data_IF_984069011815
#
_entry.id   IF_984069011815
#
_cell.length_a   1.000
_cell.length_b   1.000
_cell.length_c   1.000
_cell.angle_alpha   90.00
_cell.angle_beta   90.00
_cell.angle_gamma   90.00
#
_symmetry.space_group_name_H-M   'P 1'
#
loop_
_entity.id
_entity.type
_entity.pdbx_description
1 polymer ?
#
# COMPACT_ATOMS: atom_id res chain seq x y z
N UNK A 1 -21.75 -18.80 -14.39
CA UNK A 1 -21.95 -17.78 -13.49
C UNK A 1 -21.69 -16.32 -14.51
N UNK A 2 -23.16 -15.44 -14.30
CA UNK A 2 -23.60 -14.47 -14.92
C UNK A 2 -22.64 -13.25 -14.43
N UNK A 3 -21.50 -13.10 -15.65
CA UNK A 3 -20.21 -12.17 -14.65
C UNK A 3 -21.02 -11.03 -15.96
N UNK A 4 -21.05 -9.69 -15.26
CA UNK A 4 -21.99 -8.44 -16.02
C UNK A 4 -20.95 -7.19 -15.39
N UNK A 5 -20.32 -6.50 -16.27
CA UNK A 5 -18.93 -5.96 -16.02
C UNK A 5 -18.89 -5.05 -17.82
N UNK A 6 -19.25 -3.49 -17.61
CA UNK A 6 -18.83 -2.71 -18.99
C UNK A 6 -17.49 -3.51 -19.62
N UNK A 7 -16.55 -3.59 -18.91
CA UNK A 7 -15.13 -3.87 -19.30
C UNK A 7 -14.98 -5.78 -19.64
N UNK A 8 -15.92 -6.46 -19.86
CA UNK A 8 -16.25 -7.42 -19.77
C UNK A 8 -17.26 -8.30 -21.22
N UNK A 9 -17.25 -8.61 -21.76
CA UNK A 9 -17.43 -9.10 -22.60
C UNK A 9 -18.87 -9.83 -22.33
N UNK A 10 -19.88 -9.93 -22.71
CA UNK A 10 -21.46 -10.18 -21.84
C UNK A 10 -21.89 -11.71 -22.95
N UNK A 11 -22.02 -12.65 -22.27
CA UNK A 11 -22.26 -14.13 -23.15
C UNK A 11 -24.25 -14.17 -22.54
N UNK A 12 -24.77 -14.29 -24.23
CA UNK A 12 -26.55 -13.96 -24.16
C UNK A 12 -26.90 -15.52 -23.88
N UNK A 13 -25.79 -16.60 -24.66
CA UNK A 13 -26.41 -17.75 -25.05
C UNK A 13 -25.05 -18.42 -25.00
N UNK A 14 -24.95 -19.96 -24.51
CA UNK A 14 -23.87 -20.39 -24.46
C UNK A 14 -24.59 -22.20 -24.94
N UNK A 15 -24.40 -22.38 -26.66
CA UNK A 15 -24.77 -24.06 -26.65
C UNK A 15 -23.63 -24.87 -27.06
N UNK A 16 -23.20 -25.93 -26.86
CA UNK A 16 -21.86 -26.34 -27.16
C UNK A 16 -21.26 -26.68 -28.32
N UNK A 17 -21.97 -25.67 -29.28
CA UNK A 17 -20.96 -24.86 -30.64
C UNK A 17 -20.86 -23.85 -30.90
N UNK A 18 -22.05 -23.18 -30.19
CA UNK A 18 -22.17 -21.38 -30.55
C UNK A 18 -21.83 -20.45 -29.33
N UNK A 19 -20.93 -19.24 -29.00
CA UNK A 19 -21.13 -18.62 -28.23
C UNK A 19 -22.13 -16.93 -28.71
N UNK A 20 -23.01 -16.90 -27.98
CA UNK A 20 -23.49 -15.53 -28.64
C UNK A 20 -23.07 -14.50 -27.71
N UNK A 21 -22.19 -13.18 -27.91
CA UNK A 21 -21.92 -12.72 -27.11
C UNK A 21 -22.06 -11.15 -27.25
N UNK A 22 -21.56 -10.13 -26.91
CA UNK A 22 -21.75 -9.01 -27.08
C UNK A 22 -21.06 -8.73 -28.37
N UNK A 23 -21.74 -7.52 -29.43
CA UNK A 23 -20.78 -7.21 -30.53
C UNK A 23 -19.72 -5.85 -30.25
N UNK A 24 -18.87 -6.70 -30.07
CA UNK A 24 -17.44 -5.34 -29.94
C UNK A 24 -17.09 -5.14 -31.74
N UNK A 25 -17.56 -4.31 -32.08
CA UNK A 25 -17.56 -3.61 -33.47
C UNK A 25 -16.01 -3.45 -34.09
N UNK A 26 -15.01 -3.30 -33.30
CA UNK A 26 -13.67 -2.29 -33.11
C UNK A 26 -12.70 -3.58 -33.64
N UNK A 27 -12.75 -4.91 -33.56
CA UNK A 27 -12.22 -6.04 -33.65
C UNK A 27 -11.30 -5.71 -32.51
N UNK A 28 -9.98 -6.96 -32.50
CA UNK A 28 -9.57 -7.18 -31.31
C UNK A 28 -8.10 -5.65 -31.28
N UNK A 29 -7.59 -5.65 -30.22
CA UNK A 29 -6.51 -4.52 -29.65
C UNK A 29 -5.36 -5.17 -30.72
N UNK A 30 -4.70 -6.41 -31.30
CA UNK A 30 -3.97 -7.11 -31.34
C UNK A 30 -4.12 -6.19 -33.07
N UNK A 31 -4.92 -6.07 -34.11
CA UNK A 31 -5.54 -5.75 -34.88
C UNK A 31 -5.14 -3.78 -34.91
N UNK A 32 -5.60 -3.43 -33.77
CA UNK A 32 -5.48 -2.10 -33.88
C UNK A 32 -4.36 -1.61 -32.83
N UNK A 33 -3.54 -1.88 -32.59
CA UNK A 33 -2.22 -1.47 -31.72
C UNK A 33 -1.67 -0.25 -32.19
N UNK A 34 -1.34 0.14 -33.67
CA UNK A 34 -1.17 1.34 -34.36
C UNK A 34 -2.12 1.96 -34.46
N UNK A 35 -3.59 2.18 -34.25
CA UNK A 35 -4.50 3.11 -34.58
C UNK A 35 -5.22 3.42 -32.97
N UNK A 36 -4.86 2.84 -31.95
CA UNK A 36 -4.81 3.24 -30.67
C UNK A 36 -4.55 5.24 -30.01
N UNK A 37 -3.49 5.53 -30.39
CA UNK A 37 -3.17 6.43 -30.62
C UNK A 37 -3.09 7.07 -28.99
N UNK A 38 -3.64 7.98 -28.90
CA UNK A 38 -4.01 8.65 -27.73
C UNK A 38 -5.11 7.74 -26.36
N UNK A 39 -5.81 7.01 -26.83
CA UNK A 39 -6.93 5.98 -26.34
C UNK A 39 -6.07 5.30 -25.41
N UNK A 40 -4.87 4.97 -25.85
CA UNK A 40 -3.96 3.60 -25.35
C UNK A 40 -4.28 4.16 -23.33
N UNK A 41 -4.40 5.02 -22.65
CA UNK A 41 -4.29 4.90 -21.03
C UNK A 41 -5.75 4.46 -20.99
N UNK A 42 -6.90 5.36 -21.96
CA UNK A 42 -8.24 4.80 -21.51
C UNK A 42 -8.07 2.86 -21.29
N UNK A 43 -7.99 2.50 -22.15
CA UNK A 43 -7.47 1.47 -22.80
C UNK A 43 -7.13 0.44 -22.20
N UNK A 44 -6.30 0.85 -21.44
CA UNK A 44 -5.54 0.13 -20.47
C UNK A 44 -6.31 0.19 -19.05
N UNK A 45 -6.87 1.39 -18.63
CA UNK A 45 -7.46 1.42 -17.70
C UNK A 45 -8.84 1.34 -17.67
N UNK A 46 -9.36 0.40 -18.49
CA UNK A 46 -11.03 -0.40 -19.03
C UNK A 46 -10.27 -1.68 -18.68
N UNK A 47 -9.09 -2.30 -19.39
CA UNK A 47 -8.51 -3.58 -19.12
C UNK A 47 -8.23 -4.29 -17.69
N UNK A 48 -7.31 -2.93 -16.99
CA UNK A 48 -7.60 -3.41 -15.80
C UNK A 48 -8.70 -3.04 -14.42
N UNK A 49 -10.04 -2.56 -15.25
CA UNK A 49 -11.18 -2.38 -14.34
C UNK A 49 -12.00 -3.77 -14.67
N UNK A 50 -12.01 -4.42 -15.58
CA UNK A 50 -12.27 -5.77 -15.60
C UNK A 50 -11.57 -6.59 -15.37
N UNK A 51 -10.31 -6.55 -15.03
CA UNK A 51 -9.42 -7.81 -14.56
C UNK A 51 -9.87 -7.49 -12.84
N UNK A 52 -9.76 -6.42 -12.33
CA UNK A 52 -10.17 -6.04 -10.85
C UNK A 52 -11.23 -6.95 -10.60
N UNK A 53 -12.28 -6.80 -11.62
CA UNK A 53 -13.82 -7.42 -11.35
C UNK A 53 -13.79 -9.01 -11.10
N UNK A 54 -12.90 -9.25 -12.15
CA UNK A 54 -12.79 -10.65 -12.10
C UNK A 54 -12.08 -11.79 -11.24
N UNK A 55 -11.23 -10.99 -10.65
CA UNK A 55 -11.21 -11.08 -9.37
C UNK A 55 -10.83 -11.22 -8.33
N UNK A 56 -11.83 -9.87 -8.08
CA UNK A 56 -12.59 -9.90 -7.02
C UNK A 56 -13.93 -11.11 -6.79
N UNK A 57 -14.45 -11.65 -7.85
CA UNK A 57 -15.32 -13.00 -8.66
C UNK A 57 -14.29 -14.19 -8.11
N UNK A 58 -12.93 -14.39 -7.30
CA UNK A 58 -12.45 -15.50 -7.59
C UNK A 58 -11.78 -16.16 -8.86
N UNK A 59 -12.25 -15.16 -9.76
CA UNK A 59 -12.02 -15.98 -11.23
C UNK A 59 -10.59 -15.01 -11.40
N UNK A 60 -9.71 -16.77 -12.30
CA UNK A 60 -8.45 -15.66 -12.65
C UNK A 60 -9.01 -16.21 -14.25
N UNK A 61 -8.49 -15.32 -15.01
CA UNK A 61 -8.90 -15.26 -16.71
C UNK A 61 -7.78 -16.47 -17.09
N UNK A 62 -6.73 -16.32 -16.66
CA UNK A 62 -5.75 -17.28 -17.29
C UNK A 62 -5.38 -17.42 -18.98
N UNK A 63 -5.73 -16.19 -19.49
CA UNK A 63 -5.67 -16.07 -21.39
C UNK A 63 -5.74 -14.52 -21.83
N UNK A 64 -5.19 -13.73 -20.84
CA UNK A 64 -4.94 -12.41 -21.31
C UNK A 64 -3.81 -12.20 -22.03
N UNK A 65 -4.14 -11.55 -23.66
CA UNK A 65 -3.31 -11.19 -24.34
C UNK A 65 -4.25 -10.19 -25.43
N UNK A 66 -3.59 -9.40 -26.12
CA UNK A 66 -4.17 -8.43 -26.98
C UNK A 66 -5.14 -8.91 -28.16
N UNK A 67 -5.01 -10.12 -28.05
CA UNK A 67 -6.22 -10.80 -29.44
C UNK A 67 -7.77 -11.08 -28.38
N UNK A 68 -7.02 -10.91 -26.74
CA UNK A 68 -8.40 -11.35 -26.24
C UNK A 68 -9.34 -10.16 -25.65
N UNK A 69 -8.40 -9.15 -26.02
CA UNK A 69 -9.14 -7.58 -25.44
C UNK A 69 -9.93 -7.10 -27.03
N UNK A 70 -11.16 -7.00 -26.44
CA UNK A 70 -12.46 -6.53 -28.27
C UNK A 70 -11.93 -4.99 -28.14
N UNK A 71 -12.60 -4.50 -28.86
CA UNK A 71 -12.74 -3.00 -29.05
C UNK A 71 -14.08 -2.26 -29.80
N UNK A 72 -14.80 -1.56 -29.13
CA UNK A 72 -15.45 -1.32 -29.58
C UNK A 72 -15.48 -0.16 -30.71
N UNK A 73 -16.41 0.45 -31.59
CA UNK A 73 -15.65 1.86 -32.45
C UNK A 73 -15.55 2.83 -32.01
N UNK A 74 -15.45 2.98 -30.42
CA UNK A 74 -15.35 4.63 -30.11
C UNK A 74 -13.59 3.70 -29.17
N UNK A 75 -13.23 2.67 -29.66
CA UNK A 75 -12.06 2.04 -28.77
C UNK A 75 -12.43 1.91 -27.47
N UNK A 76 -13.53 1.90 -26.51
CA UNK A 76 -13.89 0.79 -25.43
C UNK A 76 -13.23 -0.34 -25.28
N UNK A 77 -12.33 -0.83 -24.19
CA UNK A 77 -12.24 -2.02 -24.49
C UNK A 77 -13.11 -3.21 -23.33
N UNK A 78 -13.23 -4.15 -23.85
CA UNK A 78 -13.78 -5.15 -23.67
C UNK A 78 -13.11 -6.80 -23.18
N UNK A 79 -12.75 -6.95 -21.77
CA UNK A 79 -12.27 -8.79 -22.03
C UNK A 79 -12.99 -9.59 -22.63
N UNK A 80 -12.30 -10.55 -23.28
CA UNK A 80 -12.76 -11.89 -23.75
C UNK A 80 -12.00 -13.06 -24.28
N UNK A 81 -12.45 -14.12 -24.19
CA UNK A 81 -11.70 -15.78 -24.57
C UNK A 81 -11.64 -16.13 -23.26
N UNK A 82 -13.47 -16.26 -23.13
CA UNK A 82 -13.50 -16.99 -21.76
C UNK A 82 -14.04 -18.58 -22.19
N UNK A 83 -13.17 -18.91 -22.41
CA UNK A 83 -13.90 -20.42 -23.57
C UNK A 83 -12.88 -21.89 -22.79
N UNK A 84 -12.92 -23.01 -23.27
CA UNK A 84 -12.47 -24.63 -22.28
C UNK A 84 -10.80 -24.52 -21.85
N UNK A 85 -10.80 -25.62 -20.91
CA UNK A 85 -9.80 -26.00 -20.31
C UNK A 85 -8.25 -25.66 -21.01
N UNK A 86 -7.25 -25.05 -19.87
CA UNK A 86 -6.05 -25.18 -20.44
C UNK A 86 -5.05 -26.80 -20.85
N UNK A 87 -5.86 -27.46 -21.43
CA UNK A 87 -5.02 -28.19 -22.04
C UNK A 87 -4.32 -28.48 -22.92
N UNK A 88 -4.06 -26.98 -23.96
CA UNK A 88 -3.70 -26.54 -25.20
C UNK A 88 -2.81 -25.15 -24.81
N UNK A 89 -1.79 -25.07 -24.43
CA UNK A 89 -1.16 -23.57 -24.28
C UNK A 89 -0.14 -23.15 -25.52
N UNK A 90 -0.53 -24.52 -26.63
CA UNK A 90 0.62 -23.80 -28.28
C UNK A 90 0.38 -22.53 -28.62
N UNK A 91 1.33 -21.93 -28.45
CA UNK A 91 1.55 -20.49 -28.57
C UNK A 91 1.48 -19.32 -28.04
N UNK A 92 0.97 -19.63 -26.78
CA UNK A 92 0.90 -18.23 -25.66
C UNK A 92 1.84 -18.12 -24.88
N UNK A 93 3.20 -18.65 -25.21
CA UNK A 93 3.89 -18.54 -24.45
C UNK A 93 4.24 -17.27 -23.49
N UNK A 94 4.71 -16.03 -24.70
CA UNK A 94 4.79 -15.17 -24.90
C UNK A 94 4.22 -13.98 -23.53
N UNK A 95 2.89 -14.63 -23.44
CA UNK A 95 2.03 -13.64 -22.42
C UNK A 95 1.78 -14.54 -20.98
N UNK A 96 2.38 -16.03 -20.91
CA UNK A 96 3.02 -16.34 -19.42
C UNK A 96 3.79 -16.33 -18.86
N UNK A 97 3.58 -16.13 -17.64
CA UNK A 97 4.05 -15.56 -16.09
C UNK A 97 5.54 -16.72 -16.01
N UNK A 98 6.67 -16.83 -15.99
CA UNK A 98 7.62 -17.74 -15.97
C UNK A 98 7.28 -18.72 -14.88
N UNK A 99 6.47 -18.57 -14.06
CA UNK A 99 5.71 -20.30 -12.87
C UNK A 99 5.14 -20.73 -13.86
N UNK A 100 4.14 -20.37 -14.86
CA UNK A 100 3.34 -21.19 -15.90
C UNK A 100 4.21 -22.11 -16.75
N UNK A 101 5.40 -21.36 -17.31
CA UNK A 101 6.32 -22.37 -18.23
C UNK A 101 6.35 -23.59 -17.85
N UNK A 102 6.46 -23.80 -16.26
CA UNK A 102 7.05 -25.16 -15.77
C UNK A 102 5.63 -26.00 -15.35
N UNK A 103 4.95 -25.20 -15.37
CA UNK A 103 3.40 -25.83 -14.48
C UNK A 103 2.10 -24.80 -14.69
N UNK A 104 1.90 -25.43 -15.80
CA UNK A 104 0.42 -24.78 -15.91
C UNK A 104 -0.77 -25.24 -14.92
N UNK A 105 -0.92 -25.60 -14.45
CA UNK A 105 -1.50 -25.61 -13.16
C UNK A 105 -1.74 -24.51 -12.20
N UNK A 106 -0.47 -23.95 -11.96
CA UNK A 106 -0.35 -23.16 -11.05
C UNK A 106 -0.76 -21.63 -11.46
N UNK A 107 -1.52 -20.85 -11.99
CA UNK A 107 -2.70 -20.20 -12.43
C UNK A 107 -2.77 -19.14 -11.25
N UNK A 108 -2.68 -18.29 -11.07
CA UNK A 108 -2.94 -17.05 -10.34
C UNK A 108 -3.56 -15.67 -10.27
N UNK A 109 -3.98 -14.44 -9.58
CA UNK A 109 -4.01 -13.44 -9.82
C UNK A 109 -2.53 -12.71 -10.23
N UNK A 110 -1.56 -13.03 -9.92
CA UNK A 110 -0.07 -13.06 -10.29
C UNK A 110 0.47 -12.90 -12.08
N UNK A 111 -0.16 -14.27 -12.20
CA UNK A 111 0.04 -15.06 -13.46
C UNK A 111 -0.97 -14.07 -14.51
N UNK A 112 -2.17 -13.27 -14.07
CA UNK A 112 -3.17 -12.60 -14.68
C UNK A 112 -2.33 -11.42 -15.01
N UNK A 113 -1.67 -10.72 -14.25
CA UNK A 113 -1.35 -9.24 -13.65
C UNK A 113 0.17 -9.20 -15.16
N UNK A 114 0.82 -10.36 -14.88
CA UNK A 114 2.30 -10.61 -15.38
C UNK A 114 1.45 -10.16 -17.03
N UNK A 115 0.43 -10.96 -17.23
CA UNK A 115 0.17 -11.09 -18.57
C UNK A 115 -0.67 -9.89 -19.10
N UNK A 116 -1.02 -9.02 -17.99
CA UNK A 116 -1.57 -7.98 -18.36
C UNK A 116 -0.36 -6.84 -18.98
N UNK A 117 0.69 -6.91 -17.72
CA UNK A 117 2.28 -6.33 -18.20
C UNK A 117 2.66 -6.65 -19.64
N UNK A 118 2.44 -8.03 -19.94
CA UNK A 118 2.86 -7.84 -21.67
C UNK A 118 2.18 -7.44 -22.65
N UNK A 119 0.77 -7.20 -22.11
CA UNK A 119 -0.25 -6.56 -23.03
C UNK A 119 0.07 -4.94 -23.24
N UNK A 120 0.33 -4.70 -21.97
CA UNK A 120 0.61 -2.96 -21.66
C UNK A 120 1.86 -2.90 -22.81
N UNK A 121 3.24 -3.86 -22.51
CA UNK A 121 3.92 -3.21 -23.53
C UNK A 121 3.96 -3.40 -24.98
N UNK A 122 3.18 -4.24 -25.49
CA UNK A 122 2.48 -4.29 -26.90
C UNK A 122 2.23 -3.19 -27.32
N UNK A 123 0.88 -2.17 -26.05
CA UNK A 123 0.36 -1.00 -26.92
C UNK A 123 1.80 0.10 -26.92
N UNK A 124 2.58 0.25 -26.22
CA UNK A 124 4.28 0.69 -26.00
C UNK A 124 4.23 1.53 -25.10
N UNK A 125 5.16 1.94 -25.03
CA UNK A 125 5.57 3.56 -24.21
C UNK A 125 4.23 4.23 -23.99
N UNK A 126 3.42 4.84 -22.74
CA UNK A 126 2.46 5.83 -22.62
C UNK A 126 3.30 6.65 -21.68
N UNK A 127 2.66 7.83 -20.74
CA UNK A 127 2.92 8.72 -20.04
C UNK A 127 2.87 7.80 -18.78
N UNK A 128 3.60 9.03 -17.90
CA UNK A 128 3.81 8.19 -16.39
C UNK A 128 2.59 7.46 -15.87
N UNK A 129 1.54 7.60 -16.20
CA UNK A 129 -0.25 6.92 -15.60
C UNK A 129 0.09 5.65 -16.12
N UNK A 130 0.41 5.40 -17.62
CA UNK A 130 0.49 4.10 -18.51
C UNK A 130 1.06 3.02 -17.29
N UNK A 131 2.44 3.63 -16.77
CA UNK A 131 3.52 2.78 -15.80
C UNK A 131 3.03 2.99 -14.34
N UNK A 132 1.74 3.57 -14.18
CA UNK A 132 1.50 3.77 -12.56
C UNK A 132 0.38 2.24 -12.33
N UNK A 133 -0.43 2.43 -13.57
CA UNK A 133 -1.21 0.90 -14.12
C UNK A 133 -0.35 -0.06 -14.07
N UNK A 134 0.98 -0.30 -14.33
CA UNK A 134 1.98 -1.58 -14.11
C UNK A 134 2.18 -1.56 -12.57
N UNK A 135 1.86 -0.58 -11.70
CA UNK A 135 2.68 -0.39 -10.33
C UNK A 135 1.62 -0.66 -9.34
N UNK A 136 0.19 0.12 -9.77
CA UNK A 136 -0.60 -0.31 -9.07
C UNK A 136 -1.64 -2.01 -8.70
N UNK A 137 -1.07 -2.81 -9.47
CA UNK A 137 -1.74 -3.64 -9.10
C UNK A 137 -0.83 -4.75 -8.73
N UNK A 138 0.52 -4.37 -8.28
CA UNK A 138 1.30 -5.01 -7.69
C UNK A 138 1.39 -4.78 -5.89
N UNK A 139 0.69 -4.02 -5.92
CA UNK A 139 0.56 -3.48 -4.63
C UNK A 139 -0.40 -4.66 -3.27
N UNK A 140 -0.90 -5.23 -3.56
CA UNK A 140 -2.07 -6.68 -3.05
C UNK A 140 -1.58 -7.96 -3.08
N UNK A 141 -0.51 -8.32 -3.94
CA UNK A 141 0.25 -9.52 -3.92
C UNK A 141 1.16 -10.28 -2.92
N UNK A 142 0.83 -11.45 -1.94
CA UNK A 142 1.66 -11.76 -1.02
C UNK A 142 3.31 -12.13 -1.70
N UNK A 143 3.30 -11.92 -2.93
CA UNK A 143 4.64 -12.69 -4.10
C UNK A 143 5.80 -11.62 -4.00
N UNK A 144 5.33 -10.50 -3.46
CA UNK A 144 6.74 -9.63 -3.41
C UNK A 144 8.61 -9.87 -3.15
N UNK A 145 8.08 -11.42 -3.09
CA UNK A 145 9.68 -11.41 -2.40
C UNK A 145 10.18 -11.87 -3.64
N UNK A 146 9.91 -11.84 -4.82
CA UNK A 146 10.57 -12.64 -6.08
C UNK A 146 11.16 -11.21 -7.02
N UNK A 147 10.75 -10.23 -7.12
CA UNK A 147 10.72 -9.33 -7.84
C UNK A 147 11.87 -7.87 -7.81
N UNK A 148 13.40 -8.51 -8.14
CA UNK A 148 14.31 -7.50 -8.32
C UNK A 148 14.34 -6.76 -9.13
N UNK A 149 13.37 -5.34 -9.20
CA UNK A 149 13.25 -4.06 -9.96
C UNK A 149 13.16 -2.88 -8.26
N UNK A 150 13.77 -1.95 -8.59
CA UNK A 150 14.17 -0.71 -7.76
C UNK A 150 12.67 0.16 -7.89
N UNK A 151 11.46 0.61 -6.98
CA UNK A 151 10.65 1.06 -6.99
C UNK A 151 11.11 2.41 -6.39
N UNK A 152 11.05 4.04 -7.28
CA UNK A 152 11.47 4.86 -6.44
C UNK A 152 9.44 5.45 -6.18
N UNK A 153 9.71 5.90 -5.02
CA UNK A 153 8.71 6.49 -4.35
C UNK A 153 8.80 7.65 -4.15
N UNK A 154 6.91 8.20 -5.14
CA UNK A 154 6.56 9.15 -4.67
C UNK A 154 4.96 8.99 -5.59
N UNK A 155 4.16 10.46 -5.53
CA UNK A 155 3.49 10.63 -4.15
C UNK A 155 1.85 10.15 -4.33
N UNK A 156 0.98 10.30 -3.03
CA UNK A 156 -0.39 10.23 -2.97
C UNK A 156 -1.84 11.06 -3.48
N UNK A 157 -0.93 11.62 -5.09
CA UNK A 157 -2.32 12.64 -5.30
C UNK A 157 -2.83 11.82 -6.96
N UNK A 158 -2.75 10.41 -7.30
CA UNK A 158 -3.24 10.69 -8.18
C UNK A 158 -3.92 9.18 -8.60
N UNK A 159 -4.78 8.62 -7.72
CA UNK A 159 -5.84 7.93 -7.85
C UNK A 159 -7.09 8.35 -8.36
N UNK A 160 -7.32 9.76 -7.82
CA UNK A 160 -8.80 10.05 -8.36
C UNK A 160 -8.64 10.82 -10.27
N UNK A 161 -7.62 10.96 -10.36
CA UNK A 161 -7.70 11.32 -11.68
C UNK A 161 -7.61 10.42 -13.13
N UNK A 162 -7.46 9.06 -12.78
CA UNK A 162 -7.39 7.79 -13.60
C UNK A 162 -8.42 7.06 -13.74
N UNK A 163 -9.74 7.23 -12.97
CA UNK A 163 -10.96 6.42 -13.34
C UNK A 163 -11.38 7.09 -14.49
N UNK A 164 -10.87 7.49 -15.42
CA UNK A 164 -11.81 8.03 -16.61
C UNK A 164 -13.30 8.43 -16.37
N UNK A 165 -13.75 9.29 -15.72
CA UNK A 165 -14.49 9.81 -15.86
C UNK A 165 -14.59 11.35 -16.01
N UNK A 166 -14.73 11.87 -17.51
CA UNK A 166 -15.00 12.74 -18.41
C UNK A 166 -16.05 13.69 -17.77
N UNK A 167 -16.12 15.13 -17.59
CA UNK A 167 -16.24 15.95 -16.83
C UNK A 167 -17.97 15.68 -17.38
N UNK A 168 -19.04 15.54 -16.50
CA UNK A 168 -20.53 15.38 -17.09
C UNK A 168 -21.65 14.96 -16.43
N UNK A 169 -21.07 13.53 -15.84
CA UNK A 169 -21.85 12.56 -14.66
C UNK A 169 -21.02 12.37 -13.52
N UNK A 170 -21.58 12.43 -12.51
CA UNK A 170 -21.92 11.39 -11.43
C UNK A 170 -21.38 10.62 -11.43
N UNK A 171 -20.25 9.65 -10.94
CA UNK A 171 -20.22 8.28 -10.84
C UNK A 171 -21.65 8.04 -9.68
N UNK A 172 -22.35 7.64 -9.59
CA UNK A 172 -23.57 7.39 -8.69
C UNK A 172 -22.90 6.98 -7.59
N UNK A 173 -22.40 7.81 -6.23
CA UNK A 173 -21.70 7.51 -5.38
C UNK A 173 -22.60 6.51 -4.32
N UNK A 174 -24.16 6.21 -4.73
CA UNK A 174 -25.21 5.26 -4.52
C UNK A 174 -24.31 3.88 -4.54
N UNK A 175 -24.03 3.69 -5.83
CA UNK A 175 -23.29 2.44 -6.26
C UNK A 175 -22.22 2.26 -5.39
N UNK A 176 -21.27 3.40 -5.74
CA UNK A 176 -20.40 3.27 -4.87
C UNK A 176 -20.84 2.61 -3.55
N UNK A 177 -21.22 2.85 -3.11
CA UNK A 177 -22.00 3.16 -1.17
C UNK A 177 -22.27 1.42 -1.40
N UNK A 178 -22.98 1.11 -1.91
CA UNK A 178 -23.54 -0.45 -2.33
C UNK A 178 -21.87 -1.53 -2.12
N UNK A 179 -21.40 -1.29 -3.52
CA UNK A 179 -20.44 -2.19 -3.25
C UNK A 179 -19.86 -2.33 -2.12
N UNK A 180 -18.80 -1.35 -1.39
CA UNK A 180 -18.60 -0.74 -0.33
C UNK A 180 -19.27 -1.56 0.78
N UNK A 181 -20.41 -2.53 0.75
CA UNK A 181 -20.39 -2.57 1.87
C UNK A 181 -20.30 -4.33 2.02
N UNK A 182 -19.85 -4.83 0.90
CA UNK A 182 -18.94 -6.07 0.94
C UNK A 182 -17.71 -6.01 0.41
N UNK A 183 -16.87 -4.61 -0.08
CA UNK A 183 -15.71 -4.59 -0.20
C UNK A 183 -14.63 -3.46 0.45
N UNK A 184 -14.06 -3.71 1.53
CA UNK A 184 -12.88 -2.91 2.47
C UNK A 184 -12.20 -2.09 1.91
N UNK A 185 -11.70 -2.20 0.26
CA UNK A 185 -10.66 -1.20 0.15
C UNK A 185 -11.93 -0.55 -0.45
N UNK A 186 -12.90 -0.60 -0.97
CA UNK A 186 -14.10 0.86 -1.60
C UNK A 186 -14.57 1.45 0.01
N UNK A 187 -14.82 0.50 0.38
CA UNK A 187 -15.30 1.04 1.85
C UNK A 187 -14.09 2.11 2.07
N UNK A 188 -12.66 1.83 2.54
CA UNK A 188 -11.34 2.33 2.85
C UNK A 188 -11.49 4.01 1.89
N UNK A 189 -11.84 3.66 0.61
CA UNK A 189 -11.71 4.41 -0.45
C UNK A 189 -13.13 5.95 0.02
N UNK A 190 -13.94 5.37 0.11
CA UNK A 190 -14.88 6.26 0.36
C UNK A 190 -14.78 6.78 1.67
N UNK A 191 -14.46 6.32 2.60
CA UNK A 191 -13.79 6.98 3.89
C UNK A 191 -13.09 8.14 3.66
N UNK A 192 -11.83 8.19 2.64
CA UNK A 192 -11.29 9.26 2.16
C UNK A 192 -11.52 9.93 1.54
N UNK A 193 -13.03 9.51 0.89
CA UNK A 193 -13.66 10.79 -0.33
C UNK A 193 -14.61 11.74 0.76
N UNK A 194 -15.14 11.52 1.66
CA UNK A 194 -15.84 12.22 2.80
C UNK A 194 -14.53 12.67 3.39
N UNK A 195 -13.83 12.10 4.33
CA UNK A 195 -12.48 12.87 5.19
C UNK A 195 -12.30 13.83 4.08
N UNK A 196 -11.82 14.14 2.94
CA UNK A 196 -11.21 14.84 2.14
C UNK A 196 -12.01 16.11 1.28
N UNK A 197 -13.25 15.39 0.94
CA UNK A 197 -14.14 16.13 0.35
C UNK A 197 -13.91 15.59 -0.96
N UNK A 198 -13.64 14.38 -1.37
CA UNK A 198 -13.67 14.05 -2.41
C UNK A 198 -12.79 15.06 -3.95
N UNK A 199 -12.18 16.03 -4.01
CA UNK A 199 -12.00 16.94 -5.07
C UNK A 199 -12.99 17.45 -5.07
N UNK A 200 -14.57 17.67 -4.72
CA UNK A 200 -15.49 18.82 -4.81
C UNK A 200 -16.72 17.93 -4.78
N UNK A 201 -16.28 16.60 -5.08
CA UNK A 201 -17.10 15.50 -5.52
C UNK A 201 -18.67 15.11 -4.51
N UNK A 202 -17.93 14.94 -3.20
CA UNK A 202 -18.79 15.11 -1.98
C UNK A 202 -18.44 16.46 -0.70
N UNK A 203 -19.83 16.47 -0.09
CA UNK A 203 -19.39 17.55 1.16
C UNK A 203 -18.09 16.45 1.82
N UNK A 204 -17.28 17.49 2.89
CA UNK A 204 -16.35 17.23 3.60
C UNK A 204 -17.34 16.54 4.77
N UNK A 205 -16.84 15.31 5.37
CA UNK A 205 -18.66 14.75 6.62
C UNK A 205 -17.36 13.71 7.59
N UNK A 206 -17.35 14.09 8.74
CA UNK A 206 -16.09 13.15 9.14
C UNK A 206 -16.50 12.05 9.99
N UNK A 207 -18.37 12.19 10.03
CA UNK A 207 -18.85 10.95 10.52
C UNK A 207 -18.88 9.88 9.71
N UNK A 208 -19.41 10.07 8.15
CA UNK A 208 -19.80 9.59 7.37
C UNK A 208 -18.27 8.90 6.84
N UNK A 209 -17.32 9.30 6.99
CA UNK A 209 -16.05 8.88 6.64
C UNK A 209 -15.40 8.19 7.77
N UNK A 210 -15.66 8.38 8.81
CA UNK A 210 -15.49 7.47 9.91
C UNK A 210 -16.61 6.07 9.45
N UNK A 211 -17.60 5.95 9.85
CA UNK A 211 -18.70 5.58 9.46
C UNK A 211 -17.92 4.01 8.46
N UNK A 212 -17.47 4.51 7.00
CA UNK A 212 -16.98 4.09 6.11
C UNK A 212 -15.57 3.26 6.50
N UNK A 213 -14.40 3.93 7.14
CA UNK A 213 -13.40 3.48 7.95
C UNK A 213 -13.45 2.61 8.71
N UNK A 214 -15.08 2.29 9.38
CA UNK A 214 -15.44 1.24 10.33
C UNK A 214 -15.88 0.27 10.11
N UNK A 215 -16.19 0.47 8.92
CA UNK A 215 -17.23 -0.43 7.48
C UNK A 215 -15.43 -1.30 7.14
N UNK A 216 -15.07 -0.45 6.15
CA UNK A 216 -13.44 -1.33 6.05
C UNK A 216 -12.64 -1.93 7.04
N UNK A 217 -12.60 -1.49 8.45
CA UNK A 217 -12.05 -1.78 9.48
C UNK A 217 -12.72 -3.75 9.70
N UNK A 218 -13.43 -3.04 8.96
CA UNK A 218 -14.30 -4.74 9.86
C UNK A 218 -14.27 -5.68 8.72
N UNK A 219 -14.31 -5.30 7.17
CA UNK A 219 -14.32 -6.26 6.61
C UNK A 219 -12.83 -6.07 6.32
N UNK A 220 -11.58 -6.04 7.32
CA UNK A 220 -10.57 -6.59 6.97
C UNK A 220 -9.33 -5.86 6.65
N UNK A 221 -9.83 -4.37 5.99
CA UNK A 221 -8.79 -3.47 5.54
C UNK A 221 -7.48 -3.23 6.41
N UNK A 222 -6.59 -3.31 6.17
CA UNK A 222 -5.62 -3.31 7.86
C UNK A 222 -5.49 -1.30 7.49
N UNK A 223 -5.02 -0.87 6.76
CA UNK A 223 -5.12 0.77 7.15
C UNK A 223 -6.19 1.44 7.57
N UNK A 224 -6.94 0.50 7.57
CA UNK A 224 -8.47 1.20 7.63
C UNK A 224 -8.75 0.80 9.54
N UNK A 225 -8.37 -0.65 9.85
CA UNK A 225 -8.15 -1.15 11.43
C UNK A 225 -7.10 -0.11 12.14
N UNK A 226 -6.28 0.44 11.76
CA UNK A 226 -4.81 1.57 11.52
C UNK A 226 -5.93 2.70 12.47
N UNK A 227 -6.50 2.63 11.64
CA UNK A 227 -7.11 4.10 11.56
C UNK A 227 -7.98 4.26 13.08
N UNK A 228 -9.15 2.79 12.64
CA UNK A 228 -9.59 3.07 13.67
C UNK A 228 -8.84 2.81 15.39
N UNK A 229 -8.01 2.25 15.18
CA UNK A 229 -6.95 2.26 16.61
C UNK A 229 -6.25 3.75 16.82
N UNK A 230 -5.95 4.48 15.86
CA UNK A 230 -5.73 6.17 16.71
C UNK A 230 -7.19 6.69 16.69
N UNK A 231 -8.18 6.58 16.65
CA UNK A 231 -9.61 7.25 16.66
C UNK A 231 -10.06 6.85 18.41
N UNK A 232 -9.44 5.62 18.50
CA UNK A 232 -9.85 5.27 19.70
C UNK A 232 -8.72 5.74 20.66
N UNK A 233 -8.08 5.94 20.49
CA UNK A 233 -6.77 6.03 21.33
C UNK A 233 -7.19 7.51 21.76
N UNK A 234 -7.19 8.05 20.68
CA UNK A 234 -7.60 9.67 20.55
C UNK A 234 -8.41 10.12 21.97
N UNK A 235 -9.51 9.21 21.74
CA UNK A 235 -10.70 9.59 23.07
C UNK A 235 -10.45 8.92 24.07
N UNK A 236 -9.16 8.21 24.07
CA UNK A 236 -8.55 7.35 25.64
C UNK A 236 -9.54 6.43 26.17
N UNK A 237 -9.80 5.50 24.89
CA UNK A 237 -10.62 3.84 24.78
C UNK A 237 -9.08 3.40 24.26
N UNK A 238 -7.59 3.20 25.07
CA UNK A 238 -6.72 1.76 25.18
C UNK A 238 -7.42 0.67 24.93
N UNK A 239 -8.65 0.32 25.23
CA UNK A 239 -8.74 -1.09 25.21
C UNK A 239 -9.65 -1.63 23.77
N UNK A 240 -10.54 -0.78 23.06
CA UNK A 240 -10.81 -0.85 21.60
C UNK A 240 -9.64 -0.53 20.52
N UNK A 241 -8.65 0.59 20.93
CA UNK A 241 -7.31 0.89 20.12
C UNK A 241 -6.48 -0.86 19.99
N UNK A 242 -5.88 -0.73 21.08
CA UNK A 242 -5.13 -1.99 21.53
C UNK A 242 -5.96 -3.06 20.40
N UNK A 243 -7.05 -3.41 20.43
CA UNK A 243 -7.63 -4.19 19.55
C UNK A 243 -7.72 -4.25 18.31
N UNK A 244 -7.73 -3.04 17.57
CA UNK A 244 -8.14 -2.54 16.44
C UNK A 244 -6.50 -3.02 15.75
N UNK A 245 -5.70 -1.85 16.36
CA UNK A 245 -4.22 -1.85 15.95
C UNK A 245 -3.95 -3.59 15.94
N UNK A 246 -4.17 -4.33 16.74
CA UNK A 246 -3.84 -5.88 17.08
C UNK A 246 -3.86 -6.46 15.63
N UNK A 247 -5.31 -6.23 15.45
CA UNK A 247 -6.02 -6.51 13.92
C UNK A 247 -5.19 -5.89 13.10
N UNK A 248 -4.65 -5.02 13.07
CA UNK A 248 -3.73 -4.36 11.68
C UNK A 248 -2.21 -5.00 11.63
N UNK A 249 -1.77 -4.79 13.08
CA UNK A 249 -0.51 -5.67 13.08
C UNK A 249 -0.20 -7.09 12.68
N UNK A 250 -0.88 -8.22 12.95
CA UNK A 250 -1.58 -9.59 12.56
C UNK A 250 -1.36 -9.56 11.13
N UNK A 251 -1.76 -8.24 10.44
CA UNK A 251 -1.85 -8.48 9.08
C UNK A 251 -0.28 -7.67 8.37
N UNK A 252 0.68 -7.63 9.11
CA UNK A 252 1.99 -7.16 8.85
C UNK A 252 2.27 -5.56 8.47
N UNK A 253 0.83 -4.96 9.35
CA UNK A 253 0.88 -3.69 9.20
C UNK A 253 1.73 -2.45 9.63
N UNK A 254 3.15 -1.75 9.01
CA UNK A 254 4.30 -1.25 9.86
C UNK A 254 3.73 0.02 10.79
N UNK A 255 3.07 0.85 10.61
CA UNK A 255 2.43 1.58 11.56
C UNK A 255 2.02 1.43 12.73
N UNK A 256 1.53 0.32 12.79
CA UNK A 256 0.35 -0.43 13.66
C UNK A 256 1.37 -1.15 14.83
N UNK A 257 2.27 -1.61 14.28
CA UNK A 257 3.64 -2.34 15.25
C UNK A 257 3.99 -1.17 15.98
N UNK A 258 4.47 -0.12 15.44
CA UNK A 258 4.92 1.05 15.87
C UNK A 258 3.45 2.13 17.21
N UNK A 259 2.61 1.99 16.89
CA UNK A 259 1.31 2.62 17.54
C UNK A 259 1.44 1.40 19.18
N UNK A 260 1.42 -0.20 18.58
CA UNK A 260 0.92 -1.09 19.40
C UNK A 260 2.54 -0.91 20.60
N UNK A 261 3.79 -0.87 19.88
CA UNK A 261 5.09 -0.47 20.67
C UNK A 261 4.37 0.61 21.68
N UNK A 262 3.97 1.59 21.21
CA UNK A 262 3.92 2.49 21.87
C UNK A 262 3.18 2.64 23.27
N UNK A 263 1.96 2.31 22.98
CA UNK A 263 0.94 1.65 23.97
C UNK A 263 1.66 0.78 25.19
N UNK A 264 1.79 -0.27 24.86
CA UNK A 264 2.61 -1.16 25.87
C UNK A 264 3.84 -0.49 26.51
N UNK A 265 4.55 0.51 25.85
CA UNK A 265 5.95 0.69 26.56
C UNK A 265 4.92 2.34 27.39
N UNK A 266 3.76 2.45 27.18
CA UNK A 266 3.41 3.77 28.24
C UNK A 266 2.55 2.84 29.72
N UNK A 267 2.24 1.24 29.26
CA UNK A 267 1.74 0.68 30.16
C UNK A 267 2.94 -0.14 30.50
N UNK A 268 3.91 0.34 30.76
CA UNK A 268 4.98 -0.53 31.10
C UNK A 268 5.21 -2.03 30.74
N UNK A 269 4.24 -2.45 29.57
CA UNK A 269 4.57 -3.46 29.02
C UNK A 269 5.78 -4.15 28.33
N UNK A 270 6.73 -3.94 28.66
CA UNK A 270 8.23 -4.05 27.76
C UNK A 270 8.54 -5.06 26.81
N UNK A 271 7.68 -6.24 27.35
CA UNK A 271 8.45 -7.62 26.48
C UNK A 271 7.29 -7.14 25.26
N UNK A 272 6.08 -6.84 25.20
CA UNK A 272 5.01 -6.69 24.08
C UNK A 272 5.97 -5.15 23.56
N UNK A 273 6.12 -4.67 23.89
CA UNK A 273 6.86 -2.93 23.33
C UNK A 273 7.92 -3.65 22.11
N UNK A 274 8.88 -4.07 22.84
CA UNK A 274 9.70 -4.34 22.45
C UNK A 274 9.70 -5.73 20.89
N UNK A 275 8.71 -6.40 21.08
CA UNK A 275 8.06 -7.60 20.03
C UNK A 275 7.78 -6.84 19.10
N UNK A 276 6.83 -5.40 19.47
CA UNK A 276 6.40 -4.68 18.46
C UNK A 276 6.72 -3.67 17.76
N UNK A 277 8.18 -3.11 18.85
CA UNK A 277 8.92 -2.15 18.20
C UNK A 277 10.27 -3.15 17.35
N UNK A 278 10.58 -4.31 17.03
CA UNK A 278 11.20 -5.33 16.63
C UNK A 278 10.92 -5.44 15.13
N UNK A 279 9.40 -5.49 15.21
CA UNK A 279 8.88 -5.88 13.77
C UNK A 279 8.32 -4.59 12.93
N UNK A 280 8.72 -3.62 13.52
CA UNK A 280 8.66 -2.40 13.08
C UNK A 280 10.10 -1.96 12.47
N UNK A 281 10.82 -2.12 12.99
CA UNK A 281 12.04 -2.19 12.47
C UNK A 281 12.52 -2.95 11.59
N UNK A 282 12.32 -4.07 11.59
CA UNK A 282 12.35 -4.83 10.37
C UNK A 282 12.23 -4.62 9.09
N UNK A 283 10.96 -3.72 9.34
CA UNK A 283 10.02 -3.05 8.40
C UNK A 283 10.47 -1.88 7.74
N UNK A 284 11.64 -1.43 8.43
CA UNK A 284 12.38 -0.07 8.27
C UNK A 284 11.89 1.22 8.76
N UNK A 285 11.04 1.03 9.80
CA UNK A 285 10.99 2.31 10.62
C UNK A 285 11.98 2.27 11.49
N UNK A 286 12.70 3.84 11.04
CA UNK A 286 13.80 4.03 12.34
C UNK A 286 13.74 4.68 13.55
N UNK A 287 11.92 4.84 13.46
CA UNK A 287 11.54 5.61 14.97
C UNK A 287 11.41 4.64 16.09
N UNK A 288 11.35 3.26 15.55
CA UNK A 288 11.08 1.77 16.15
C UNK A 288 12.68 1.77 16.90
N UNK A 289 13.70 2.24 16.04
CA UNK A 289 14.79 1.66 17.01
C UNK A 289 15.43 3.26 18.31
N UNK A 290 14.80 3.88 18.38
CA UNK A 290 14.85 4.67 19.14
C UNK A 290 14.13 4.49 20.30
N UNK A 291 12.60 3.81 20.12
CA UNK A 291 12.12 3.49 21.18
C UNK A 291 12.91 1.56 21.75
N UNK A 292 13.48 1.30 20.94
CA UNK A 292 13.58 0.16 20.79
C UNK A 292 14.74 0.54 22.24
N UNK A 293 15.89 1.39 21.90
CA UNK A 293 16.32 2.45 22.63
C UNK A 293 16.44 2.68 24.40
N UNK A 294 14.57 3.42 24.05
CA UNK A 294 14.30 3.95 25.52
C UNK A 294 13.34 2.47 26.19
N UNK A 295 13.37 1.27 25.51
CA UNK A 295 12.78 0.34 26.59
C UNK A 295 14.45 -0.09 27.14
N UNK A 296 15.06 -0.39 26.61
CA UNK A 296 16.47 -1.20 26.94
C UNK A 296 17.19 0.11 28.14
N UNK A 297 16.65 1.29 28.08
CA UNK A 297 17.28 2.20 29.39
C UNK A 297 16.40 2.26 30.26
N UNK A 298 14.98 2.12 30.47
CA UNK A 298 14.36 1.54 31.47
C UNK A 298 14.66 0.46 32.49
N UNK A 299 14.96 -0.75 31.38
CA UNK A 299 15.44 -1.65 31.91
C UNK A 299 16.86 -1.67 32.58
N UNK A 300 17.39 -0.64 32.45
CA UNK A 300 19.04 -0.69 32.96
C UNK A 300 20.12 -0.94 31.97
N UNK A 301 19.71 -1.32 30.89
CA UNK A 301 20.76 -1.90 30.08
C UNK A 301 20.90 -1.08 29.38
N UNK A 302 22.10 0.15 30.02
CA UNK A 302 22.44 1.40 29.15
C UNK A 302 23.73 0.34 27.82
N UNK A 303 24.08 -0.29 27.71
CA UNK A 303 24.86 -0.60 26.49
C UNK A 303 24.16 -1.12 25.57
N UNK A 304 23.02 -1.68 25.63
CA UNK A 304 22.20 -1.96 24.78
C UNK A 304 21.45 -0.82 24.20
N UNK A 305 20.88 -0.07 24.97
CA UNK A 305 20.14 1.14 24.97
C UNK A 305 21.18 2.13 24.04
N UNK A 306 22.20 2.46 24.11
CA UNK A 306 23.34 3.32 23.44
C UNK A 306 23.44 2.61 22.19
N UNK A 307 23.45 1.51 21.94
CA UNK A 307 23.55 0.47 20.37
C UNK A 307 22.43 0.57 19.54
N UNK A 308 21.21 0.46 20.43
CA UNK A 308 20.02 1.33 19.72
C UNK A 308 19.96 2.82 19.11
N UNK A 309 19.90 3.69 20.31
CA UNK A 309 19.81 5.06 20.29
C UNK A 309 20.83 5.65 19.00
N UNK A 310 22.05 4.98 19.33
CA UNK A 310 22.84 4.92 17.94
C UNK A 310 22.88 4.74 16.75
N UNK A 311 22.35 3.90 16.46
CA UNK A 311 22.00 3.24 15.13
C UNK A 311 21.03 4.29 14.71
N UNK A 312 20.01 4.67 15.29
CA UNK A 312 18.66 5.67 15.07
C UNK A 312 19.25 7.15 14.45
N UNK A 313 19.84 7.31 15.64
CA UNK A 313 20.85 8.34 15.57
C UNK A 313 22.26 9.14 14.13
N UNK A 314 22.23 7.74 13.76
CA UNK A 314 23.28 7.75 12.17
C UNK A 314 21.97 7.85 11.57
N UNK A 315 20.69 7.13 11.35
CA UNK A 315 19.85 7.64 10.32
C UNK A 315 19.03 8.94 10.62
N UNK A 316 19.68 9.84 11.30
CA UNK A 316 19.04 11.22 11.67
C UNK A 316 17.91 11.10 12.36
N UNK A 317 17.50 10.17 12.93
CA UNK A 317 16.72 10.55 14.27
C UNK A 317 16.86 11.38 15.35
N UNK A 318 16.37 12.86 15.45
CA UNK A 318 16.38 14.12 16.35
C UNK A 318 16.70 13.42 17.58
N UNK A 319 15.68 12.81 18.25
CA UNK A 319 15.50 11.92 19.80
C UNK A 319 16.91 11.04 19.91
N UNK A 320 16.96 10.34 19.13
CA UNK A 320 17.86 9.71 19.28
C UNK A 320 19.49 10.37 19.24
N UNK A 321 19.58 11.24 18.44
CA UNK A 321 20.84 12.10 18.21
C UNK A 321 21.20 12.66 19.37
N UNK A 322 20.23 13.55 20.36
CA UNK A 322 20.19 13.61 21.46
C UNK A 322 20.27 12.56 22.57
N UNK A 323 19.44 11.78 22.77
CA UNK A 323 20.12 10.27 23.44
C UNK A 323 21.51 10.40 24.00
N UNK A 324 22.17 9.75 22.50
CA UNK A 324 23.03 9.29 22.45
C UNK A 324 24.38 10.79 22.57
N UNK A 325 23.82 11.76 22.52
CA UNK A 325 24.83 13.03 23.42
C UNK A 325 24.45 13.11 24.60
N UNK A 326 23.30 12.25 25.74
CA UNK A 326 23.67 12.42 27.11
C UNK A 326 23.93 11.24 27.65
N UNK A 327 23.97 9.94 26.73
CA UNK A 327 25.00 8.71 27.20
C UNK A 327 26.59 9.18 27.04
N UNK A 328 26.87 9.89 26.15
CA UNK A 328 28.26 10.24 26.43
C UNK A 328 29.02 11.64 27.38
N UNK A 329 27.40 12.33 27.55
CA UNK A 329 28.04 12.61 28.40
C UNK A 329 28.30 12.50 29.95
N UNK A 330 27.19 11.67 30.42
CA UNK A 330 27.04 10.87 30.92
C UNK A 330 28.27 9.53 31.82
N UNK A 331 28.38 8.74 30.39
CA UNK A 331 29.16 7.47 30.58
C UNK A 331 28.22 6.38 30.82
N UNK A 332 27.34 6.43 30.35
CA UNK A 332 25.99 5.24 29.80
C UNK A 332 26.26 4.60 29.07
N UNK A 333 26.78 3.55 28.97
CA UNK A 333 26.69 2.33 27.83
C UNK A 333 27.74 2.58 27.28
N UNK A 334 28.70 3.79 27.16
CA UNK A 334 29.14 4.42 26.46
C UNK A 334 30.56 5.22 27.45
N UNK A 335 31.86 5.28 26.85
CA UNK A 335 32.90 5.64 27.72
C UNK A 335 32.81 6.98 27.91
N UNK A 336 32.29 7.65 28.56
CA UNK A 336 32.14 9.49 29.02
C UNK A 336 33.26 10.49 28.00
N UNK A 337 32.45 11.20 27.31
CA UNK A 337 33.00 11.95 26.44
C UNK A 337 32.32 13.08 26.50
N UNK A 338 32.72 14.20 26.62
CA UNK A 338 32.50 15.46 26.40
C UNK A 338 32.09 16.45 25.00
N UNK A 339 33.52 15.86 24.58
CA UNK A 339 33.68 16.45 22.98
C UNK A 339 32.37 15.76 21.86
N UNK A 340 32.55 14.38 21.95
CA UNK A 340 31.18 13.49 21.39
C UNK A 340 30.11 13.96 21.75
N UNK A 341 29.57 13.89 23.04
CA UNK A 341 28.19 14.81 23.69
C UNK A 341 28.25 15.78 22.80
N UNK A 342 29.15 17.50 22.85
CA UNK A 342 28.95 18.00 22.18
C UNK A 342 28.84 17.94 20.74
N UNK A 343 29.56 17.78 19.97
CA UNK A 343 28.97 16.48 18.31
C UNK A 343 27.56 16.00 17.53
N UNK A 344 26.79 15.45 19.10
CA UNK A 344 25.73 14.91 18.99
C UNK A 344 24.54 16.15 19.28
N UNK A 345 24.58 16.92 20.46
CA UNK A 345 24.13 17.74 20.74
C UNK A 345 23.65 19.01 19.75
N UNK A 346 24.86 19.36 19.03
CA UNK A 346 24.87 19.87 18.47
C UNK A 346 24.25 19.65 16.71
N UNK A 347 24.38 18.58 16.08
CA UNK A 347 23.39 17.97 15.08
C UNK A 347 21.62 17.50 15.39
N UNK A 348 21.35 17.33 16.92
CA UNK A 348 20.40 17.72 16.90
C UNK A 348 19.60 18.79 17.48
N UNK A 349 20.42 20.33 17.44
CA UNK A 349 19.91 21.26 18.14
C UNK A 349 19.92 21.85 16.11
N UNK A 350 20.59 21.68 14.96
CA UNK A 350 20.53 21.85 13.99
C UNK A 350 19.14 21.33 13.20
N UNK A 351 18.90 20.38 13.81
CA UNK A 351 17.72 19.91 13.05
C UNK A 351 16.28 20.49 14.30
N UNK A 352 16.45 21.82 15.38
CA UNK A 352 15.50 22.29 15.95
C UNK A 352 15.29 21.34 17.19
N UNK A 353 16.05 20.40 18.07
CA UNK A 353 15.47 20.29 19.39
C UNK A 353 15.88 20.64 20.27
N UNK A 354 14.80 21.20 20.54
CA UNK A 354 15.42 22.21 22.07
C UNK A 354 15.26 21.81 22.95
N UNK A 355 15.37 20.55 23.62
CA UNK A 355 15.73 19.60 24.68
C UNK A 355 17.04 19.49 24.51
N UNK A 356 17.66 19.81 23.50
CA UNK A 356 19.71 19.37 23.27
C UNK A 356 19.92 20.98 23.36
N UNK A 357 19.07 22.08 22.68
CA UNK A 357 19.63 23.08 23.04
C UNK A 357 20.02 23.84 24.56
N UNK A 358 19.00 23.49 25.12
CA UNK A 358 18.54 23.77 26.75
C UNK A 358 20.01 22.76 27.60
N UNK A 359 20.85 21.30 26.91
CA UNK A 359 21.73 21.00 27.94
C UNK A 359 23.12 21.48 27.83
N UNK A 360 23.28 22.14 26.35
CA UNK A 360 24.02 22.75 25.87
C UNK A 360 24.58 24.50 26.16
N UNK A 361 23.41 24.95 26.69
CA UNK A 361 23.33 25.92 27.46
C UNK A 361 23.39 25.67 28.83
N UNK A 362 23.46 24.65 29.77
CA UNK A 362 23.64 24.27 31.27
C UNK A 362 24.98 25.07 31.51
N UNK A 363 25.53 25.43 32.24
CA UNK A 363 26.46 25.88 32.40
C UNK A 363 27.95 24.13 32.82
N UNK A 364 28.49 24.12 32.09
CA UNK A 364 29.22 23.07 32.36
C UNK A 364 30.37 23.39 33.29
N UNK A 365 30.31 23.20 34.49
CA UNK A 365 31.43 23.65 35.44
C UNK A 365 32.53 22.96 34.54
N UNK A 366 33.43 23.74 34.16
CA UNK A 366 34.70 23.59 33.99
C UNK A 366 35.56 23.62 35.49
N UNK A 367 35.61 22.94 36.61
CA UNK A 367 36.13 22.27 37.34
C UNK A 367 37.36 21.45 36.27
N UNK A 368 38.26 22.37 35.78
CA UNK A 368 39.64 21.71 35.97
C UNK A 368 40.30 21.96 37.44
N UNK A 369 40.30 20.47 38.69
CA UNK A 369 40.93 20.18 39.43
C UNK A 369 41.63 18.76 39.48
#
# INVERSE_FOLDING_TARGET
>A
MTIRNKNIIQFYHHDYSIQVMDFADGGTLASNIKRIGEKREDIAVQIRSGLVYLHSLDFIHKKIKTSNILLTRNFDAKIAGFGSDITDCNGDEDWMAPELRSDVSKHSVASDIYALGVVMKEMGEGSKDYMQCMIMYLDDDPCRRSLKYPIVEAPKKTLARKLGVEAGEQEPLEELKVIARGNGEVAHHLGIMYDTGGEGKVSIDKDEALAWYLMAASLGHREAQCIMGVHYHDRGDDTAAESWYSKAARQGHPKAWSKLGGMFFSKRRYAEALENYSKAESAGDVRAQYWLGEIYYQQLDDVLAFGWFHKAAVQGDVDAEYSVGYMYHHGRGVARSFDEAEKWYLTAIEKGHAPAQKHLEMPHNFTNM
#
